data_IF_637901463161
#
_entry.id   IF_637901463161
#
_cell.length_a   1.000
_cell.length_b   1.000
_cell.length_c   1.000
_cell.angle_alpha   90.00
_cell.angle_beta   90.00
_cell.angle_gamma   90.00
#
_symmetry.space_group_name_H-M   'P 1'
#
loop_
_entity.id
_entity.type
_entity.pdbx_description
1 polymer ?
#
# COMPACT_ATOMS: atom_id res chain seq x y z
N UNK A 1 -14.27 -19.18 54.31
CA UNK A 1 -14.67 -19.92 53.46
C UNK A 1 -14.20 -20.87 52.58
N UNK A 2 -15.06 -21.74 52.95
CA UNK A 2 -14.54 -23.04 51.70
C UNK A 2 -14.28 -22.87 50.63
N UNK A 3 -13.06 -22.41 49.94
CA UNK A 3 -13.06 -22.48 48.23
C UNK A 3 -13.99 -23.79 47.46
N UNK A 4 -13.78 -22.99 45.91
CA UNK A 4 -14.48 -23.39 44.91
C UNK A 4 -14.31 -25.01 44.77
N UNK A 5 -14.82 -25.98 45.11
CA UNK A 5 -14.34 -27.15 45.38
C UNK A 5 -15.06 -27.81 43.82
N UNK A 6 -14.19 -28.38 43.28
CA UNK A 6 -14.59 -29.36 41.47
C UNK A 6 -13.35 -28.75 40.58
N UNK A 7 -13.30 -29.33 39.68
CA UNK A 7 -12.38 -28.89 38.71
C UNK A 7 -12.63 -27.30 38.25
N UNK A 8 -11.29 -26.79 38.79
CA UNK A 8 -11.18 -25.45 39.09
C UNK A 8 -12.35 -23.91 38.67
N UNK A 9 -13.09 -23.10 39.07
CA UNK A 9 -14.18 -22.24 38.36
C UNK A 9 -13.76 -21.19 37.31
N UNK A 10 -14.27 -21.31 36.41
CA UNK A 10 -14.05 -20.52 35.44
C UNK A 10 -14.77 -18.95 35.44
N UNK A 11 -14.33 -17.85 35.27
CA UNK A 11 -14.66 -16.83 34.92
C UNK A 11 -15.11 -16.29 33.78
N UNK A 12 -16.49 -16.45 33.53
CA UNK A 12 -16.41 -15.53 31.47
C UNK A 12 -17.19 -14.10 32.26
N UNK A 13 -16.08 -13.35 31.20
CA UNK A 13 -16.26 -12.11 31.08
C UNK A 13 -16.69 -11.71 29.55
N UNK A 14 -18.30 -10.99 29.50
CA UNK A 14 -18.59 -10.45 28.21
C UNK A 14 -18.20 -9.12 27.56
N UNK A 15 -17.78 -9.34 26.56
CA UNK A 15 -16.87 -7.56 26.26
C UNK A 15 -18.40 -7.18 25.33
N UNK A 16 -19.92 -7.53 25.08
CA UNK A 16 -21.22 -7.24 24.77
C UNK A 16 -20.76 -7.24 23.19
N UNK A 17 -21.86 -6.06 22.58
CA UNK A 17 -22.29 -6.06 21.29
C UNK A 17 -21.30 -6.15 19.61
N UNK A 18 -20.06 -4.96 20.45
CA UNK A 18 -19.45 -4.40 19.43
C UNK A 18 -19.71 -2.91 19.86
N UNK A 19 -19.20 -2.05 19.30
CA UNK A 19 -18.87 -0.63 19.36
C UNK A 19 -19.89 0.12 18.75
N UNK A 20 -20.31 1.43 19.44
CA UNK A 20 -21.12 2.63 19.10
C UNK A 20 -20.61 2.78 17.87
N UNK A 21 -21.37 3.52 16.47
CA UNK A 21 -20.68 3.80 15.38
C UNK A 21 -21.30 5.50 15.39
N UNK A 22 -20.23 6.45 15.07
CA UNK A 22 -20.77 7.90 14.88
C UNK A 22 -19.95 8.60 13.75
N UNK A 23 -19.41 7.49 12.95
CA UNK A 23 -18.65 8.11 11.53
C UNK A 23 -19.71 8.19 10.65
N UNK A 24 -19.13 9.45 9.77
CA UNK A 24 -20.16 9.63 8.50
C UNK A 24 -20.39 8.60 7.32
N UNK A 25 -19.37 8.20 7.44
CA UNK A 25 -19.80 6.81 6.51
C UNK A 25 -20.37 5.27 7.02
N UNK A 26 -21.33 5.37 7.51
CA UNK A 26 -21.34 3.46 8.22
C UNK A 26 -21.03 2.92 7.13
N UNK A 27 -21.18 2.64 5.81
CA UNK A 27 -20.42 1.43 5.46
C UNK A 27 -19.17 1.19 5.01
N UNK A 28 -17.99 2.20 5.40
CA UNK A 28 -16.64 2.03 5.72
C UNK A 28 -16.68 1.39 7.09
N UNK A 29 -17.64 1.75 7.92
CA UNK A 29 -17.20 1.59 9.81
C UNK A 29 -17.71 0.39 9.08
N UNK A 30 -18.80 -0.44 8.61
CA UNK A 30 -18.86 -1.37 8.58
C UNK A 30 -17.64 -2.56 8.46
N UNK A 31 -16.92 -2.29 7.22
CA UNK A 31 -15.39 -3.48 7.02
C UNK A 31 -14.61 -2.87 8.03
N UNK A 32 -14.90 -2.27 9.01
CA UNK A 32 -13.59 -1.43 10.04
C UNK A 32 -13.77 -2.31 11.57
N UNK A 33 -15.06 -2.38 11.66
CA UNK A 33 -15.21 -3.42 13.05
C UNK A 33 -14.56 -4.92 12.85
N UNK A 34 -14.10 -5.33 13.75
CA UNK A 34 -13.30 -6.49 14.02
C UNK A 34 -13.11 -7.54 15.04
N UNK A 35 -13.96 -8.17 16.05
CA UNK A 35 -12.64 -8.84 16.94
C UNK A 35 -11.60 -8.93 17.18
N UNK A 36 -10.85 -8.76 17.81
CA UNK A 36 -9.37 -8.57 17.63
C UNK A 36 -8.60 -9.71 19.14
N UNK A 37 -7.75 -10.72 18.75
CA UNK A 37 -6.79 -10.66 19.80
C UNK A 37 -5.77 -10.54 19.46
N UNK A 38 -4.91 -11.26 20.49
CA UNK A 38 -3.16 -11.25 20.37
C UNK A 38 -2.78 -11.91 21.78
N UNK A 39 -1.92 -12.56 21.40
CA UNK A 39 -0.64 -13.84 21.64
C UNK A 39 0.07 -14.19 21.44
N UNK A 40 1.16 -15.37 21.63
CA UNK A 40 1.94 -15.58 21.37
C UNK A 40 2.27 -16.27 19.44
N UNK A 41 0.94 -16.47 19.34
CA UNK A 41 0.67 -16.68 17.95
C UNK A 41 0.69 -15.67 16.82
N UNK A 42 0.10 -14.69 17.55
CA UNK A 42 0.43 -13.32 16.41
C UNK A 42 -0.64 -12.52 16.96
N UNK A 43 -1.06 -11.80 15.90
CA UNK A 43 -2.70 -10.87 15.90
C UNK A 43 -3.56 -11.75 15.16
N UNK A 44 -4.66 -12.17 15.85
CA UNK A 44 -5.81 -12.40 14.87
C UNK A 44 -6.93 -11.11 14.83
N UNK A 45 -7.46 -10.81 13.32
CA UNK A 45 -8.13 -9.87 13.08
C UNK A 45 -9.34 -10.65 12.41
N UNK A 46 -10.56 -10.40 12.79
CA UNK A 46 -11.27 -10.59 12.34
C UNK A 46 -13.00 -10.03 12.29
N UNK A 47 -13.73 -9.81 11.51
CA UNK A 47 -13.67 -8.61 10.79
C UNK A 47 -15.62 -9.10 11.27
N UNK A 48 -16.70 -8.60 11.98
CA UNK A 48 -17.76 -8.72 12.67
C UNK A 48 -18.45 -9.53 11.61
N UNK A 49 -18.43 -9.27 10.01
CA UNK A 49 -19.55 -9.65 8.73
C UNK A 49 -18.55 -11.25 8.72
N UNK A 50 -17.54 -11.59 9.09
CA UNK A 50 -16.85 -13.30 9.09
C UNK A 50 -17.06 -13.81 9.81
N UNK A 51 -17.59 -13.08 11.53
CA UNK A 51 -17.86 -14.24 12.18
C UNK A 51 -19.35 -14.93 11.98
N UNK A 52 -19.14 -16.11 10.91
CA UNK A 52 -20.49 -16.59 10.86
C UNK A 52 -20.63 -18.00 11.57
N UNK A 53 -19.81 -18.39 11.71
CA UNK A 53 -19.38 -19.42 13.21
C UNK A 53 -19.00 -18.93 14.00
N UNK A 54 -18.79 -20.05 15.53
CA UNK A 54 -18.67 -19.75 17.07
C UNK A 54 -16.90 -19.81 16.28
N UNK A 55 -16.02 -19.02 16.84
CA UNK A 55 -14.29 -19.04 16.81
C UNK A 55 -14.00 -18.74 18.02
N UNK A 56 -13.31 -20.01 18.48
CA UNK A 56 -11.99 -20.43 19.35
C UNK A 56 -10.58 -19.66 19.70
N UNK A 57 -10.64 -19.22 20.52
CA UNK A 57 -8.94 -18.50 20.50
C UNK A 57 -8.36 -18.92 21.88
N UNK A 58 -6.92 -19.15 21.33
CA UNK A 58 -6.51 -19.65 22.98
C UNK A 58 -5.45 -18.87 22.90
N UNK A 59 -5.05 -18.93 24.52
CA UNK A 59 -3.40 -17.99 25.23
C UNK A 59 -3.46 -17.35 24.63
N UNK A 60 -4.30 -16.46 24.77
CA UNK A 60 -4.65 -14.63 24.17
C UNK A 60 -3.67 -13.90 25.76
N UNK A 61 -3.57 -12.76 25.24
CA UNK A 61 -2.79 -12.13 26.37
C UNK A 61 -3.77 -10.93 26.05
N UNK A 62 -4.95 -10.57 25.64
CA UNK A 62 -6.05 -9.36 25.10
C UNK A 62 -6.83 -10.18 24.09
N UNK A 63 -7.95 -9.71 23.87
CA UNK A 63 -8.91 -9.81 23.70
C UNK A 63 -9.93 -8.36 23.39
N UNK A 64 -10.10 -8.09 22.03
CA UNK A 64 -10.84 -6.70 22.27
C UNK A 64 -11.94 -7.12 20.80
N UNK A 65 -12.83 -6.17 20.82
CA UNK A 65 -13.42 -5.47 19.90
C UNK A 65 -13.00 -4.13 19.31
N UNK A 66 -13.09 -3.86 17.88
CA UNK A 66 -12.36 -2.57 17.26
C UNK A 66 -13.07 -1.69 16.55
N UNK A 67 -13.11 -0.52 16.65
CA UNK A 67 -13.89 0.25 15.10
C UNK A 67 -12.49 0.80 14.67
N UNK A 68 -13.07 1.67 13.83
CA UNK A 68 -11.40 2.38 12.88
C UNK A 68 -10.86 2.90 13.90
N UNK A 69 -11.42 3.67 15.05
CA UNK A 69 -10.29 5.03 15.64
C UNK A 69 -10.30 4.52 17.18
N UNK A 70 -11.73 3.47 17.45
CA UNK A 70 -12.04 2.98 19.07
C UNK A 70 -11.34 1.45 19.22
N UNK A 71 -11.33 1.11 20.81
CA UNK A 71 -10.67 -0.40 20.57
C UNK A 71 -11.53 -0.20 22.26
N UNK A 72 -12.26 -1.11 22.22
CA UNK A 72 -12.62 -2.02 23.54
C UNK A 72 -12.19 -3.00 23.98
N UNK A 73 -10.91 -3.30 24.52
CA UNK A 73 -10.41 -4.76 24.85
C UNK A 73 -9.98 -5.28 26.77
N UNK A 74 -9.93 -6.48 26.55
CA UNK A 74 -9.54 -6.99 28.24
C UNK A 74 -8.08 -7.52 27.82
N UNK A 75 -6.80 -6.94 28.82
CA UNK A 75 -5.97 -7.28 28.99
C UNK A 75 -5.31 -8.35 30.07
N UNK A 76 -4.70 -9.63 29.73
CA UNK A 76 -4.60 -10.31 31.02
C UNK A 76 -3.20 -9.52 31.75
N UNK A 77 -3.44 -9.54 32.96
CA UNK A 77 -2.49 -8.92 33.61
C UNK A 77 -1.26 -9.92 34.02
N UNK A 78 -0.27 -9.17 34.39
CA UNK A 78 1.11 -9.59 34.37
C UNK A 78 1.85 -10.36 32.90
N UNK A 79 2.20 -11.80 33.41
CA UNK A 79 2.64 -12.96 32.66
C UNK A 79 1.57 -13.77 32.08
N UNK A 80 0.08 -13.32 33.04
CA UNK A 80 -1.42 -14.46 32.88
C UNK A 80 -1.17 -14.11 30.84
N UNK A 81 -2.43 -15.39 30.88
CA UNK A 81 -2.98 -15.31 29.74
C UNK A 81 -4.23 -16.01 29.66
N UNK A 82 -5.24 -15.36 28.98
CA UNK A 82 -6.80 -16.14 28.71
C UNK A 82 -6.77 -17.09 28.11
N UNK A 83 -7.11 -17.93 28.74
CA UNK A 83 -7.38 -19.71 28.25
C UNK A 83 -8.21 -19.95 26.75
N UNK A 84 -9.30 -19.29 27.50
CA UNK A 84 -10.49 -19.71 25.90
C UNK A 84 -10.82 -18.13 25.65
N UNK A 85 -11.05 -17.52 24.56
CA UNK A 85 -12.41 -16.77 23.93
C UNK A 85 -13.02 -16.61 22.66
N UNK A 86 -14.17 -16.89 22.88
CA UNK A 86 -15.30 -17.46 22.04
C UNK A 86 -16.12 -15.77 20.89
N UNK A 87 -15.94 -16.19 20.38
CA UNK A 87 -16.53 -14.89 18.99
C UNK A 87 -18.06 -15.36 18.53
N UNK A 88 -18.96 -14.84 18.68
CA UNK A 88 -20.26 -15.18 18.48
C UNK A 88 -20.99 -15.01 17.42
N UNK A 89 -21.90 -14.71 16.62
CA UNK A 89 -22.50 -13.89 15.57
C UNK A 89 -23.75 -13.51 16.82
N UNK A 90 -23.87 -12.12 16.20
CA UNK A 90 -25.20 -11.76 17.04
C UNK A 90 -25.89 -10.65 15.97
N UNK A 91 -27.43 -11.12 15.92
CA UNK A 91 -28.25 -10.55 14.81
C UNK A 91 -27.44 -8.97 14.35
N UNK A 92 -27.18 -8.67 13.49
CA UNK A 92 -26.78 -7.36 12.95
C UNK A 92 -27.97 -6.13 13.56
N UNK A 93 -27.62 -5.11 14.30
CA UNK A 93 -28.64 -3.84 14.05
C UNK A 93 -28.82 -2.70 12.49
N UNK A 94 -30.13 -2.78 12.36
CA UNK A 94 -30.62 -1.89 10.95
C UNK A 94 -31.38 -0.63 11.53
N UNK A 95 -30.06 0.50 11.05
CA UNK A 95 -30.48 1.77 11.72
C UNK A 95 -30.73 2.76 10.42
N UNK A 96 -31.68 3.63 10.58
CA UNK A 96 -32.13 4.57 9.18
C UNK A 96 -31.40 5.15 9.80
N UNK A 97 -30.18 6.20 8.75
CA UNK A 97 -29.48 7.44 8.91
C UNK A 97 -29.61 8.23 7.91
N UNK A 98 -30.37 9.04 7.95
CA UNK A 98 -30.53 10.27 7.05
C UNK A 98 -31.37 9.61 5.68
N UNK A 99 -32.44 8.54 5.74
CA UNK A 99 -33.08 7.82 4.71
C UNK A 99 -32.38 6.82 4.18
N UNK A 100 -31.44 6.19 4.68
CA UNK A 100 -30.80 5.21 4.10
C UNK A 100 -30.27 3.96 5.32
N UNK A 101 -31.20 2.84 5.11
CA UNK A 101 -30.94 1.92 5.75
C UNK A 101 -29.16 1.30 6.48
N UNK A 102 -28.71 1.53 6.96
CA UNK A 102 -27.57 1.03 7.91
C UNK A 102 -27.93 0.04 8.14
N UNK A 103 -26.33 -1.34 8.29
CA UNK A 103 -26.56 -2.30 9.14
C UNK A 103 -24.81 -2.07 9.52
N UNK A 104 -25.01 -2.46 11.16
CA UNK A 104 -24.24 -2.17 11.84
C UNK A 104 -24.24 -4.27 12.66
N UNK A 105 -22.73 -4.40 11.90
CA UNK A 105 -22.61 -5.68 12.55
C UNK A 105 -22.40 -6.24 13.87
N UNK A 106 -22.77 -6.63 14.63
CA UNK A 106 -22.37 -7.39 16.02
C UNK A 106 -21.73 -8.58 15.82
N UNK A 107 -20.70 -8.98 16.99
CA UNK A 107 -20.41 -10.16 17.80
C UNK A 107 -20.54 -9.75 19.00
N UNK A 108 -20.82 -10.78 20.14
CA UNK A 108 -20.75 -11.06 21.33
C UNK A 108 -19.20 -11.61 21.52
N UNK A 109 -18.37 -11.43 22.78
CA UNK A 109 -16.98 -11.93 22.74
C UNK A 109 -16.91 -12.28 24.14
N UNK A 110 -16.60 -13.63 24.72
CA UNK A 110 -16.89 -13.76 25.60
C UNK A 110 -15.65 -14.22 25.92
N UNK A 111 -14.68 -14.01 27.04
CA UNK A 111 -13.28 -14.21 27.52
C UNK A 111 -13.55 -15.21 28.66
N UNK A 112 -12.85 -16.07 28.47
CA UNK A 112 -12.87 -17.22 29.94
C UNK A 112 -11.83 -17.10 30.72
N UNK A 113 -11.42 -16.95 32.14
CA UNK A 113 -10.50 -17.25 32.62
C UNK A 113 -10.54 -18.17 33.87
N UNK A 114 -9.35 -18.40 34.38
CA UNK A 114 -9.79 -19.77 35.70
C UNK A 114 -9.58 -18.95 36.76
N UNK A 115 -10.59 -19.02 37.74
CA UNK A 115 -10.14 -18.43 39.00
C UNK A 115 -9.01 -18.75 39.73
N UNK A 116 -8.67 -18.09 40.78
CA UNK A 116 -7.47 -18.96 41.30
C UNK A 116 -8.52 -19.44 42.86
N UNK A 117 -7.82 -20.30 43.43
CA UNK A 117 -8.06 -21.09 44.84
C UNK A 117 -8.37 -20.42 45.84
N UNK A 118 -8.24 -18.70 45.86
CA UNK A 118 -7.97 -18.04 46.74
C UNK A 118 -9.45 -17.02 46.56
N UNK A 119 -9.73 -17.57 45.23
CA UNK A 119 -11.06 -16.99 44.39
C UNK A 119 -10.83 -15.44 44.12
N UNK A 120 -9.36 -14.89 44.07
CA UNK A 120 -9.40 -13.53 43.62
C UNK A 120 -9.15 -13.54 42.13
N UNK A 121 -9.79 -13.05 41.34
CA UNK A 121 -9.62 -12.14 39.90
C UNK A 121 -9.13 -11.32 39.72
N UNK A 122 -8.17 -10.51 38.41
CA UNK A 122 -7.99 -9.73 37.91
C UNK A 122 -7.81 -9.58 36.31
N UNK A 123 -8.56 -8.50 36.06
CA UNK A 123 -7.99 -8.50 34.73
C UNK A 123 -7.84 -6.56 34.23
N UNK A 124 -7.45 -6.71 33.31
CA UNK A 124 -7.05 -4.98 33.12
C UNK A 124 -8.37 -4.48 31.61
N UNK A 125 -8.71 -3.53 31.32
CA UNK A 125 -9.74 -2.97 30.76
C UNK A 125 -9.07 -1.99 29.83
N UNK A 126 -8.81 -1.80 28.29
CA UNK A 126 -8.67 -0.52 27.88
C UNK A 126 -9.84 -0.16 26.70
N UNK A 127 -10.40 0.90 27.23
CA UNK A 127 -12.00 1.44 26.34
C UNK A 127 -11.14 2.85 25.97
N UNK A 128 -11.04 2.92 24.80
CA UNK A 128 -10.42 4.29 24.36
C UNK A 128 -9.70 4.65 22.88
N UNK A 129 -9.07 5.44 22.72
CA UNK A 129 -8.86 5.85 21.07
C UNK A 129 -7.68 5.14 20.86
N UNK A 130 -7.73 4.47 19.52
CA UNK A 130 -6.40 3.76 18.46
C UNK A 130 -4.97 4.51 19.17
N UNK A 131 -4.38 5.44 19.75
CA UNK A 131 -3.60 6.26 20.37
C UNK A 131 -2.43 4.80 20.40
N UNK A 132 -1.05 5.55 19.46
CA UNK A 132 -0.26 4.59 19.85
C UNK A 132 0.76 4.69 21.39
N UNK A 133 0.63 5.88 21.91
CA UNK A 133 0.98 6.33 23.18
C UNK A 133 0.20 5.48 23.86
N UNK A 134 -0.71 5.73 24.03
CA UNK A 134 -1.53 4.59 24.81
C UNK A 134 -1.59 3.17 25.00
N UNK A 135 -1.11 2.88 23.70
CA UNK A 135 -1.66 1.58 23.14
C UNK A 135 -0.54 0.47 23.36
N UNK A 136 0.73 1.35 23.77
CA UNK A 136 2.12 1.20 24.29
C UNK A 136 2.05 0.74 25.38
N UNK A 137 1.89 2.17 26.55
CA UNK A 137 1.36 2.48 27.81
C UNK A 137 0.23 0.88 28.29
N UNK A 138 -0.18 0.49 27.65
CA UNK A 138 -1.56 -0.82 28.15
C UNK A 138 -0.77 -1.68 28.04
N UNK A 139 0.52 -1.79 27.86
CA UNK A 139 1.34 -2.86 27.29
C UNK A 139 0.81 -4.13 26.30
N UNK A 140 1.58 -5.10 26.71
CA UNK A 140 0.62 -6.87 26.49
C UNK A 140 0.82 -6.75 24.98
N UNK A 141 1.93 -5.94 24.12
CA UNK A 141 1.48 -6.02 22.65
C UNK A 141 0.11 -5.62 21.99
N UNK A 142 -0.77 -4.82 22.66
CA UNK A 142 -1.87 -4.17 22.13
C UNK A 142 -1.69 -3.03 21.50
N UNK A 143 -0.42 -2.32 21.22
CA UNK A 143 -0.65 -1.71 19.91
C UNK A 143 -0.26 -2.75 19.08
N UNK A 144 -0.16 -3.74 18.55
CA UNK A 144 -0.05 -4.60 17.20
C UNK A 144 -1.91 -4.53 17.08
N UNK A 145 -2.71 -4.07 17.78
CA UNK A 145 -4.13 -4.08 17.52
C UNK A 145 -4.70 -3.89 16.18
N UNK A 146 -3.99 -2.88 15.13
CA UNK A 146 -3.58 -2.74 13.92
C UNK A 146 -2.17 -3.29 13.33
N UNK A 147 -2.62 -4.73 12.78
CA UNK A 147 -0.95 -5.01 12.33
C UNK A 147 -0.35 -4.12 10.75
N UNK A 148 0.44 -3.62 10.84
CA UNK A 148 0.83 -2.97 9.83
C UNK A 148 1.08 -3.90 8.69
N UNK A 149 0.43 -3.99 7.50
CA UNK A 149 -0.07 -4.79 6.34
C UNK A 149 0.85 -6.51 6.82
N UNK A 150 1.44 -7.45 6.16
CA UNK A 150 1.60 -8.60 5.96
C UNK A 150 2.35 -8.87 6.40
N UNK A 151 2.21 -10.14 7.24
CA UNK A 151 2.98 -10.82 8.30
C UNK A 151 4.55 -10.60 8.13
N UNK A 152 4.95 -11.12 7.20
CA UNK A 152 6.42 -11.33 6.38
C UNK A 152 6.79 -9.81 6.59
N UNK A 153 6.04 -8.94 6.34
CA UNK A 153 6.98 -7.55 6.00
C UNK A 153 6.78 -6.21 6.89
N UNK A 154 6.28 -6.98 8.78
CA UNK A 154 6.21 -6.62 9.67
C UNK A 154 7.18 -5.93 10.25
N UNK A 155 8.73 -7.03 10.10
CA UNK A 155 9.93 -6.59 10.75
C UNK A 155 10.45 -5.06 10.11
N UNK A 156 10.11 -4.83 8.76
CA UNK A 156 10.51 -3.97 8.13
C UNK A 156 9.58 -2.72 8.39
N UNK A 157 8.15 -3.13 8.13
CA UNK A 157 7.17 -2.06 8.26
C UNK A 157 7.17 -1.38 9.89
N UNK A 158 7.43 -2.43 10.85
CA UNK A 158 7.63 -1.48 12.20
C UNK A 158 8.20 -0.63 12.44
N UNK A 159 9.82 -0.59 12.21
CA UNK A 159 10.89 0.77 12.65
C UNK A 159 10.30 1.43 11.61
N UNK A 160 9.82 1.49 10.24
CA UNK A 160 9.29 2.35 9.57
C UNK A 160 8.42 3.12 9.80
N UNK A 161 7.30 2.78 10.67
CA UNK A 161 5.75 2.95 11.00
C UNK A 161 6.47 3.53 12.57
N UNK A 162 7.19 3.20 13.68
CA UNK A 162 7.56 4.23 14.22
C UNK A 162 8.17 5.37 14.15
N UNK A 163 9.06 5.57 13.04
CA UNK A 163 10.19 6.51 12.56
C UNK A 163 9.26 7.59 11.98
N UNK A 164 7.95 7.34 11.30
CA UNK A 164 6.88 8.06 10.92
C UNK A 164 5.96 8.66 12.10
N UNK A 165 5.61 7.98 13.39
CA UNK A 165 4.80 8.66 13.83
C UNK A 165 5.60 9.40 14.64
N UNK A 166 6.74 8.86 15.22
CA UNK A 166 7.70 10.12 15.27
C UNK A 166 8.26 11.19 15.32
N UNK A 167 8.41 11.35 13.92
CA UNK A 167 8.46 11.93 13.48
C UNK A 167 7.02 13.19 12.78
N UNK A 168 6.18 12.98 12.65
CA UNK A 168 5.10 13.26 12.70
C UNK A 168 4.66 14.30 14.10
N UNK A 169 4.67 13.29 15.11
CA UNK A 169 4.80 14.19 16.28
C UNK A 169 5.84 15.19 16.65
N UNK A 170 6.67 15.15 16.33
CA UNK A 170 7.55 15.62 16.65
C UNK A 170 7.58 17.06 15.43
N UNK A 171 7.03 17.33 14.18
CA UNK A 171 7.21 18.28 13.50
C UNK A 171 5.80 19.38 14.31
N UNK A 172 5.04 18.34 14.69
CA UNK A 172 3.42 18.82 15.57
C UNK A 172 4.16 19.52 16.74
N UNK A 173 4.64 18.26 17.55
CA UNK A 173 4.76 19.10 19.34
C UNK A 173 5.84 20.28 18.84
N UNK A 174 7.33 19.96 18.43
CA UNK A 174 8.32 21.16 18.45
C UNK A 174 8.21 22.21 17.67
N UNK A 175 7.75 21.98 16.55
CA UNK A 175 7.39 23.22 15.60
C UNK A 175 5.88 24.01 15.73
N UNK A 176 4.90 23.43 16.44
CA UNK A 176 3.75 23.97 16.08
C UNK A 176 3.01 23.96 14.98
N UNK A 177 3.63 22.98 14.06
CA UNK A 177 2.57 22.77 12.81
C UNK A 177 1.15 22.32 12.63
N UNK A 178 0.29 22.69 12.37
CA UNK A 178 -1.07 22.32 12.45
C UNK A 178 -0.67 20.70 11.17
N UNK A 179 -1.66 19.80 11.61
CA UNK A 179 -1.58 18.38 11.18
C UNK A 179 -1.68 18.26 9.67
N UNK A 180 -2.20 19.43 9.03
CA UNK A 180 -1.90 19.45 7.30
C UNK A 180 -0.69 20.01 6.83
N UNK A 181 0.06 20.63 7.68
CA UNK A 181 1.35 21.38 7.16
C UNK A 181 2.91 20.44 7.27
N UNK A 182 2.14 19.83 8.75
CA UNK A 182 2.41 18.60 9.17
C UNK A 182 2.96 17.27 7.75
N UNK A 183 1.99 17.24 7.80
CA UNK A 183 2.03 16.07 5.80
C UNK A 183 2.56 17.27 5.22
N UNK A 184 2.66 18.18 4.89
CA UNK A 184 3.09 18.77 3.49
C UNK A 184 5.14 18.56 3.82
N UNK A 185 5.14 19.12 5.06
CA UNK A 185 6.64 19.11 5.51
C UNK A 185 7.58 17.75 5.67
N UNK A 186 6.35 17.14 6.29
CA UNK A 186 6.88 15.48 6.04
C UNK A 186 7.05 14.64 4.48
N UNK A 187 5.91 15.26 3.33
CA UNK A 187 5.59 15.10 2.59
C UNK A 187 7.29 15.29 1.79
N UNK A 188 8.03 16.30 2.13
CA UNK A 188 9.23 17.25 1.92
C UNK A 188 10.34 16.14 2.50
N UNK A 189 10.00 16.41 3.41
CA UNK A 189 11.37 15.64 4.24
C UNK A 189 11.83 13.82 3.79
N UNK A 190 10.59 13.01 3.59
CA UNK A 190 10.71 11.88 3.03
C UNK A 190 11.30 11.63 1.64
N UNK A 191 11.18 12.75 1.14
CA UNK A 191 11.55 13.03 -0.51
C UNK A 191 13.15 13.55 -0.46
N UNK A 192 13.59 13.94 0.30
CA UNK A 192 15.00 14.67 0.54
C UNK A 192 16.02 13.50 1.75
N UNK A 193 15.39 12.84 2.78
CA UNK A 193 16.23 11.74 2.80
C UNK A 193 16.10 10.61 1.88
N UNK A 194 15.17 10.58 1.18
CA UNK A 194 14.63 8.90 0.35
C UNK A 194 15.80 9.40 -1.07
N UNK A 195 16.21 10.80 -1.52
CA UNK A 195 16.67 11.33 -2.34
C UNK A 195 17.95 10.35 -2.67
N UNK A 196 18.81 10.14 -2.17
CA UNK A 196 20.29 9.38 -2.68
C UNK A 196 20.09 7.80 -3.10
N UNK A 197 19.16 7.26 -2.31
CA UNK A 197 18.35 5.86 -2.01
C UNK A 197 17.62 5.85 -3.85
N UNK A 198 16.46 6.71 -3.96
CA UNK A 198 16.13 6.88 -5.06
C UNK A 198 16.90 6.85 -6.59
N UNK A 199 18.17 8.16 -6.15
CA UNK A 199 19.08 8.14 -7.41
C UNK A 199 19.27 7.20 -7.56
N UNK A 200 19.94 6.31 -6.69
CA UNK A 200 20.75 5.09 -6.85
C UNK A 200 19.96 4.30 -7.67
N UNK A 201 19.14 3.95 -7.15
CA UNK A 201 17.82 3.08 -8.13
C UNK A 201 17.33 3.57 -9.30
N UNK A 202 17.34 5.26 -9.87
CA UNK A 202 17.29 5.33 -11.38
C UNK A 202 18.22 5.03 -11.86
N UNK A 203 19.26 5.35 -11.23
CA UNK A 203 20.67 5.09 -12.21
C UNK A 203 20.87 3.53 -12.74
N UNK A 204 20.50 2.80 -11.63
CA UNK A 204 20.41 1.04 -12.04
C UNK A 204 19.64 1.11 -13.04
N UNK A 205 18.64 1.25 -13.07
CA UNK A 205 17.75 1.31 -14.22
C UNK A 205 18.29 2.01 -15.45
N UNK A 206 19.12 3.23 -15.95
CA UNK A 206 19.67 3.51 -16.66
C UNK A 206 20.47 2.59 -17.42
N UNK A 207 21.51 2.13 -16.49
CA UNK A 207 22.38 0.71 -16.92
C UNK A 207 21.57 -0.29 -18.00
N UNK A 208 20.66 -0.87 -17.35
CA UNK A 208 19.29 -1.53 -17.45
C UNK A 208 18.60 -1.36 -19.14
N UNK A 209 18.84 -0.14 -19.47
CA UNK A 209 18.18 0.54 -20.79
C UNK A 209 19.57 0.41 -21.89
N UNK A 210 20.39 0.23 -21.58
CA UNK A 210 21.78 -0.23 -22.12
C UNK A 210 21.49 -1.13 -23.20
N UNK A 211 21.24 -2.76 -22.41
CA UNK A 211 20.61 -3.27 -23.15
C UNK A 211 19.70 -3.80 -24.10
N UNK A 212 18.81 -3.03 -23.86
CA UNK A 212 17.41 -2.83 -24.45
C UNK A 212 18.11 -2.70 -26.64
N UNK A 213 18.44 -2.11 -26.44
CA UNK A 213 18.79 -2.46 -28.62
C UNK A 213 19.25 -3.97 -28.16
N UNK A 214 20.18 -4.68 -27.97
CA UNK A 214 20.87 -5.99 -28.06
C UNK A 214 19.35 -6.79 -27.61
N UNK A 215 18.36 -6.48 -27.11
CA UNK A 215 17.29 -7.61 -26.65
C UNK A 215 16.56 -7.11 -28.15
N UNK A 216 16.45 -6.35 -28.77
CA UNK A 216 15.50 -5.93 -29.44
C UNK A 216 15.98 -6.43 -30.72
N UNK A 217 17.26 -7.18 -31.11
CA UNK A 217 18.10 -7.87 -32.15
C UNK A 217 17.58 -9.11 -31.86
N UNK A 218 17.83 -9.45 -30.72
CA UNK A 218 17.65 -10.91 -30.43
C UNK A 218 16.57 -11.11 -30.80
N UNK A 219 14.98 -10.03 -30.66
CA UNK A 219 13.59 -10.13 -30.72
C UNK A 219 13.40 -10.35 -32.55
N UNK A 220 14.26 -9.84 -33.10
CA UNK A 220 13.79 -9.19 -34.35
C UNK A 220 14.54 -10.73 -35.55
N UNK A 221 16.12 -11.53 -34.67
CA UNK A 221 16.52 -12.31 -35.45
C UNK A 221 15.62 -13.63 -35.10
N UNK A 222 15.38 -14.22 -33.82
CA UNK A 222 14.58 -14.96 -33.63
C UNK A 222 12.55 -14.84 -33.58
N UNK A 223 12.16 -14.10 -34.08
CA UNK A 223 10.43 -13.40 -34.30
C UNK A 223 9.61 -14.61 -34.42
N UNK A 224 10.31 -16.12 -35.39
CA UNK A 224 10.04 -17.60 -36.03
C UNK A 224 10.17 -18.35 -35.14
N UNK A 225 10.78 -18.21 -33.53
CA UNK A 225 11.14 -19.32 -32.58
C UNK A 225 10.73 -18.91 -30.76
N UNK A 226 9.97 -18.55 -30.28
CA UNK A 226 9.72 -17.69 -29.24
C UNK A 226 10.97 -18.86 -28.49
N UNK A 227 10.65 -19.97 -27.94
CA UNK A 227 11.82 -20.87 -27.24
C UNK A 227 13.01 -20.17 -27.44
N UNK A 228 13.83 -20.20 -28.72
CA UNK A 228 15.23 -19.98 -28.60
C UNK A 228 15.20 -18.25 -28.48
N UNK A 229 14.57 -17.45 -28.61
CA UNK A 229 14.59 -16.19 -28.35
C UNK A 229 14.95 -15.61 -26.69
N UNK A 230 14.08 -16.52 -25.93
CA UNK A 230 13.65 -16.95 -24.53
C UNK A 230 15.27 -17.33 -23.64
N UNK A 231 15.58 -18.34 -24.50
CA UNK A 231 17.19 -19.37 -24.43
C UNK A 231 18.25 -17.80 -24.46
N UNK A 232 18.33 -17.35 -25.62
CA UNK A 232 19.24 -16.42 -26.13
C UNK A 232 19.31 -15.09 -24.90
N UNK A 233 17.74 -14.65 -24.80
CA UNK A 233 17.68 -13.66 -24.08
C UNK A 233 17.94 -13.91 -22.31
N UNK A 234 17.90 -14.96 -22.08
CA UNK A 234 18.06 -15.49 -20.85
C UNK A 234 20.25 -15.59 -20.80
N UNK A 235 20.60 -16.19 -22.05
CA UNK A 235 21.97 -16.54 -22.18
C UNK A 235 22.70 -14.94 -21.47
N UNK A 236 21.80 -13.59 -22.51
CA UNK A 236 22.42 -12.73 -22.85
C UNK A 236 22.71 -11.84 -21.20
N UNK A 237 21.27 -11.81 -20.43
CA UNK A 237 21.17 -12.06 -19.36
C UNK A 237 22.25 -12.16 -18.11
N UNK A 238 22.71 -13.61 -18.36
CA UNK A 238 23.75 -14.11 -17.26
C UNK A 238 24.95 -13.67 -18.25
N UNK A 239 25.40 -13.59 -19.23
CA UNK A 239 26.76 -12.89 -19.77
C UNK A 239 27.36 -11.49 -19.58
N UNK A 240 25.65 -10.92 -19.08
CA UNK A 240 26.01 -9.34 -18.92
C UNK A 240 25.87 -9.18 -17.55
N UNK A 241 25.87 -10.01 -16.59
CA UNK A 241 25.60 -9.83 -15.03
C UNK A 241 24.01 -9.21 -15.01
N UNK A 242 23.39 -9.23 -15.63
CA UNK A 242 21.51 -8.60 -15.73
C UNK A 242 20.45 -8.95 -15.11
N UNK A 243 20.31 -8.24 -13.85
CA UNK A 243 18.93 -8.99 -13.05
C UNK A 243 17.90 -8.49 -13.88
N UNK A 244 16.61 -8.89 -14.52
CA UNK A 244 15.51 -8.44 -15.18
C UNK A 244 15.22 -7.41 -14.06
N UNK A 245 14.74 -7.98 -12.66
CA UNK A 245 14.27 -7.55 -11.22
C UNK A 245 14.43 -6.16 -11.21
N UNK A 246 16.14 -5.68 -11.26
CA UNK A 246 16.38 -4.41 -11.27
C UNK A 246 16.03 -3.11 -11.59
N UNK A 247 15.10 -3.79 -12.63
CA UNK A 247 14.48 -2.78 -13.84
C UNK A 247 13.17 -2.23 -12.93
N UNK A 248 12.33 -3.09 -12.30
CA UNK A 248 11.34 -2.60 -11.43
C UNK A 248 11.79 -2.25 -9.60
N UNK A 249 12.79 -1.70 -9.10
CA UNK A 249 13.87 -1.41 -8.24
C UNK A 249 13.11 0.01 -7.76
N UNK A 250 12.72 0.97 -9.09
CA UNK A 250 12.46 2.32 -8.46
C UNK A 250 10.89 1.94 -8.18
N UNK A 251 10.47 1.06 -8.63
CA UNK A 251 8.74 0.85 -7.80
C UNK A 251 9.08 0.24 -6.44
N UNK A 252 9.92 -0.58 -6.27
CA UNK A 252 9.75 -1.72 -5.23
C UNK A 252 10.45 -0.64 -3.51
N UNK A 253 11.48 0.12 -3.90
CA UNK A 253 11.94 1.31 -3.18
C UNK A 253 10.45 1.76 -2.30
N UNK A 254 9.78 2.25 -2.49
CA UNK A 254 9.04 3.38 -2.15
C UNK A 254 7.71 2.56 -1.51
N UNK A 255 7.62 0.90 -1.67
CA UNK A 255 6.22 0.18 -1.55
C UNK A 255 6.30 -0.02 -0.43
N UNK A 256 7.38 -0.20 0.47
CA UNK A 256 7.21 -0.40 2.04
C UNK A 256 6.69 0.73 2.81
N UNK A 257 7.31 2.02 2.37
CA UNK A 257 6.79 3.62 2.70
C UNK A 257 5.34 3.67 2.47
N UNK A 258 4.93 3.35 0.93
CA UNK A 258 4.05 3.52 1.15
C UNK A 258 2.87 2.61 1.90
N UNK A 259 2.89 1.26 1.94
CA UNK A 259 2.19 0.59 2.90
C UNK A 259 1.81 0.30 4.24
N UNK A 260 3.45 1.26 4.77
CA UNK A 260 3.40 1.71 6.15
C UNK A 260 2.29 2.87 6.59
N UNK A 261 2.81 4.05 5.71
CA UNK A 261 2.05 5.41 5.86
C UNK A 261 0.74 5.08 5.59
N UNK A 262 0.14 4.22 4.32
CA UNK A 262 -1.34 4.36 4.00
C UNK A 262 -2.06 3.43 5.84
N UNK A 263 -1.15 2.59 6.37
CA UNK A 263 -1.68 2.02 7.38
C UNK A 263 -1.65 3.34 8.40
N UNK A 264 -0.87 3.96 8.52
CA UNK A 264 -0.64 4.71 9.73
C UNK A 264 -1.21 5.80 9.78
N UNK A 265 -1.79 6.60 8.35
CA UNK A 265 -2.34 7.73 8.71
C UNK A 265 -4.26 7.45 8.20
N UNK A 266 -4.76 6.03 7.95
CA UNK A 266 -5.83 5.93 7.43
C UNK A 266 -6.53 5.53 9.20
N UNK A 267 -5.72 4.90 10.36
CA UNK A 267 -6.32 5.11 11.64
C UNK A 267 -5.47 5.92 12.77
N UNK A 268 -4.57 6.67 12.41
CA UNK A 268 -4.29 7.66 13.49
C UNK A 268 -5.24 8.84 13.36
N UNK A 269 -6.42 8.60 14.85
CA UNK A 269 -7.35 9.41 15.14
C UNK A 269 -6.56 11.00 15.47
N UNK A 270 -5.48 11.27 15.14
CA UNK A 270 -5.13 12.81 15.17
C UNK A 270 -5.40 13.34 13.80
N UNK A 271 -5.85 12.79 13.20
CA UNK A 271 -6.61 13.44 11.71
C UNK A 271 -7.94 13.46 11.53
N UNK A 272 -8.53 13.34 12.38
CA UNK A 272 -10.01 12.92 12.62
C UNK A 272 -10.57 14.46 13.20
N UNK A 273 -11.35 14.92 12.27
CA UNK A 273 -12.16 15.96 12.29
C UNK A 273 -10.90 17.12 12.33
N UNK A 274 -9.78 17.37 11.83
CA UNK A 274 -8.52 18.46 11.23
C UNK A 274 -8.93 18.46 9.79
N UNK A 275 -9.46 20.04 10.20
CA UNK A 275 -9.83 20.42 8.61
C UNK A 275 -8.41 21.14 8.46
N UNK A 276 -8.05 21.93 6.91
CA UNK A 276 -7.02 22.13 6.19
C UNK A 276 -7.58 22.57 5.02
N UNK A 277 -7.00 23.76 4.41
CA UNK A 277 -7.19 24.22 3.33
C UNK A 277 -9.09 24.21 3.14
N UNK A 278 -9.65 23.84 2.02
CA UNK A 278 -10.48 23.08 1.61
C UNK A 278 -11.03 21.60 1.89
N UNK A 279 -10.27 21.50 2.63
CA UNK A 279 -10.49 19.87 3.42
C UNK A 279 -11.22 20.04 4.98
N UNK A 280 -12.42 19.77 5.08
CA UNK A 280 -13.00 19.56 6.13
C UNK A 280 -12.41 18.48 6.80
N UNK A 281 -11.98 17.74 6.66
CA UNK A 281 -11.62 16.50 7.60
C UNK A 281 -9.93 15.87 7.13
N UNK A 282 -8.87 15.47 7.39
CA UNK A 282 -7.54 15.30 6.93
C UNK A 282 -8.07 13.23 6.85
N UNK A 283 -8.72 12.89 7.85
CA UNK A 283 -9.26 11.54 7.84
C UNK A 283 -10.42 10.94 6.49
N UNK A 284 -11.17 11.91 6.29
CA UNK A 284 -11.82 11.14 5.03
C UNK A 284 -11.23 11.46 3.79
N UNK A 285 -11.56 11.10 2.82
CA UNK A 285 -11.69 11.37 1.59
C UNK A 285 -11.78 12.67 1.09
N UNK A 286 -11.31 13.44 0.31
CA UNK A 286 -11.89 15.17 -0.25
C UNK A 286 -13.04 15.19 -0.70
N UNK A 287 -13.79 15.23 -0.19
CA UNK A 287 -15.11 16.40 -0.73
C UNK A 287 -15.47 16.79 -2.16
N UNK A 288 -13.92 17.59 -2.70
CA UNK A 288 -14.50 18.10 -4.04
C UNK A 288 -13.28 17.10 -4.93
N UNK A 289 -12.86 16.55 -3.88
CA UNK A 289 -11.74 15.73 -5.24
C UNK A 289 -10.63 16.47 -5.95
N UNK A 290 -10.41 17.65 -5.48
CA UNK A 290 -9.32 18.03 -5.94
C UNK A 290 -7.80 17.51 -5.49
N UNK A 291 -7.57 16.82 -4.43
CA UNK A 291 -6.31 16.57 -4.04
C UNK A 291 -6.01 14.84 -4.94
N UNK A 292 -6.86 14.21 -5.57
CA UNK A 292 -6.99 12.96 -6.02
C UNK A 292 -6.48 13.52 -7.53
N UNK A 293 -7.19 14.72 -7.81
CA UNK A 293 -6.91 15.14 -9.06
C UNK A 293 -5.60 15.41 -9.24
N UNK A 294 -5.22 16.37 -8.74
CA UNK A 294 -3.80 17.03 -8.51
C UNK A 294 -2.61 15.96 -8.29
N UNK A 295 -2.69 14.64 -7.28
CA UNK A 295 -2.41 13.58 -7.37
C UNK A 295 -2.05 12.81 -8.85
N UNK A 296 -2.98 12.57 -9.55
CA UNK A 296 -2.74 12.25 -10.30
C UNK A 296 -2.07 13.08 -11.81
N UNK A 297 -2.50 14.52 -11.80
CA UNK A 297 -1.57 15.53 -12.44
C UNK A 297 0.26 15.13 -12.30
N UNK A 298 0.04 15.50 -10.77
CA UNK A 298 1.58 15.46 -10.89
C UNK A 298 2.00 13.87 -10.91
N UNK A 299 1.80 12.78 -10.54
CA UNK A 299 2.07 11.93 -10.74
C UNK A 299 2.41 11.90 -11.98
N UNK A 300 1.13 12.05 -13.07
CA UNK A 300 1.40 11.97 -14.70
C UNK A 300 2.62 13.24 -14.98
N UNK A 301 2.92 13.85 -14.52
CA UNK A 301 3.92 15.34 -14.73
C UNK A 301 5.00 14.62 -14.71
N UNK A 302 5.66 14.16 -13.06
CA UNK A 302 6.81 13.53 -13.23
C UNK A 302 7.28 12.21 -13.99
N UNK A 303 6.24 11.62 -14.59
CA UNK A 303 6.51 10.39 -15.57
C UNK A 303 6.49 11.44 -16.88
N UNK A 304 5.79 12.19 -17.52
CA UNK A 304 6.16 12.82 -18.54
C UNK A 304 7.26 13.13 -18.65
N UNK A 305 7.76 14.45 -17.41
CA UNK A 305 8.98 14.89 -17.70
C UNK A 305 10.46 13.29 -17.59
N UNK A 306 9.64 12.29 -17.28
CA UNK A 306 10.67 10.81 -16.89
C UNK A 306 11.20 10.93 -18.48
N UNK A 307 9.94 10.64 -19.31
CA UNK A 307 9.67 10.23 -20.76
C UNK A 307 10.25 11.06 -22.17
N UNK A 308 10.05 12.77 -21.65
CA UNK A 308 10.34 13.47 -22.40
C UNK A 308 11.71 14.06 -22.68
N UNK A 309 11.94 14.30 -21.22
CA UNK A 309 13.44 14.43 -21.15
C UNK A 309 14.79 13.42 -21.08
N UNK A 310 14.08 12.13 -21.25
CA UNK A 310 14.82 11.32 -21.83
C UNK A 310 15.09 11.14 -22.88
N UNK A 311 14.34 11.14 -23.99
CA UNK A 311 14.29 11.47 -25.70
C UNK A 311 14.75 9.81 -25.83
N UNK A 312 14.08 8.62 -25.26
CA UNK A 312 14.15 7.41 -25.74
C UNK A 312 12.59 7.21 -26.47
N UNK A 313 12.99 6.22 -27.49
CA UNK A 313 11.88 5.21 -27.84
C UNK A 313 11.83 3.47 -26.84
N UNK A 314 10.77 3.82 -25.78
CA UNK A 314 10.51 2.80 -24.98
C UNK A 314 9.53 1.83 -25.76
N UNK A 315 9.94 0.40 -25.20
CA UNK A 315 9.03 -0.42 -25.53
C UNK A 315 7.34 -0.01 -25.38
N UNK A 316 6.32 -0.41 -26.35
CA UNK A 316 5.21 0.04 -26.04
C UNK A 316 4.43 -0.67 -24.71
N UNK A 317 5.05 -2.12 -24.30
CA UNK A 317 4.90 -2.58 -23.17
C UNK A 317 5.16 -1.59 -21.72
N UNK A 318 6.20 -1.14 -21.84
CA UNK A 318 6.85 -0.02 -20.91
C UNK A 318 6.40 1.13 -21.00
N UNK A 319 5.70 1.78 -21.73
CA UNK A 319 4.76 2.83 -21.97
C UNK A 319 3.58 2.60 -21.64
N UNK A 320 2.75 1.70 -21.55
CA UNK A 320 1.61 1.16 -20.95
C UNK A 320 1.33 0.77 -19.63
N UNK A 321 2.42 0.38 -19.11
CA UNK A 321 2.71 0.37 -17.71
C UNK A 321 2.60 2.09 -17.04
N UNK A 322 3.46 2.75 -17.68
CA UNK A 322 4.19 3.44 -17.01
C UNK A 322 2.32 4.78 -17.10
N UNK A 323 1.55 4.83 -18.43
CA UNK A 323 0.57 5.25 -18.25
C UNK A 323 -0.98 5.00 -17.65
N UNK A 324 -0.84 3.51 -17.52
CA UNK A 324 -2.19 2.61 -17.05
C UNK A 324 -1.86 2.87 -15.47
N UNK A 325 -1.08 2.82 -15.01
CA UNK A 325 -0.46 2.57 -13.44
C UNK A 325 -1.30 3.53 -12.45
N UNK A 326 -0.24 4.86 -13.44
CA UNK A 326 -1.02 5.72 -12.47
C UNK A 326 -2.25 6.34 -12.38
N UNK A 327 -3.34 6.06 -13.38
CA UNK A 327 -4.28 6.32 -13.82
C UNK A 327 -5.23 5.42 -12.93
N UNK A 328 -4.82 3.99 -12.38
CA UNK A 328 -5.21 3.05 -12.14
C UNK A 328 -5.72 3.16 -10.12
N UNK A 329 -3.84 4.06 -10.10
CA UNK A 329 -3.68 4.48 -8.49
C UNK A 329 -4.51 5.60 -8.52
N UNK A 330 -4.60 6.46 -9.37
CA UNK A 330 -5.39 7.89 -9.57
C UNK A 330 -6.68 7.43 -9.10
N UNK A 331 -7.59 6.66 -9.73
CA UNK A 331 -8.88 6.23 -9.29
C UNK A 331 -8.91 5.54 -7.38
N UNK A 332 -8.10 5.14 -7.20
CA UNK A 332 -7.90 4.30 -5.83
C UNK A 332 -8.04 5.38 -5.08
N UNK A 333 -7.24 6.52 -5.24
CA UNK A 333 -6.85 7.41 -4.60
C UNK A 333 -8.37 8.34 -4.06
N UNK A 334 -9.28 8.52 -4.91
CA UNK A 334 -10.90 9.29 -4.66
C UNK A 334 -11.35 8.20 -3.83
N UNK A 335 -10.73 7.22 -2.89
CA UNK A 335 -11.72 6.28 -1.84
C UNK A 335 -10.54 6.79 -0.33
N UNK A 336 -9.47 7.22 -0.80
CA UNK A 336 -8.83 7.14 0.10
C UNK A 336 -8.78 8.41 1.11
N UNK A 337 -8.37 8.70 2.12
CA UNK A 337 -8.13 9.67 2.84
C UNK A 337 -7.29 10.96 2.44
N UNK A 338 -8.14 12.00 2.96
CA UNK A 338 -7.45 13.45 2.05
C UNK A 338 -5.64 13.56 3.04
N UNK A 339 -5.77 13.43 4.10
CA UNK A 339 -4.09 13.49 4.71
C UNK A 339 -3.39 12.93 3.32
N UNK A 340 -3.57 11.45 3.28
CA UNK A 340 -2.52 10.72 2.74
C UNK A 340 -2.51 11.11 1.13
N UNK A 341 -3.74 12.02 0.53
CA UNK A 341 -3.64 12.32 -1.01
C UNK A 341 -2.55 13.64 -0.30
N UNK A 342 -2.99 14.48 0.65
CA UNK A 342 -1.81 15.78 0.82
C UNK A 342 -0.27 15.47 1.12
N UNK A 343 0.09 14.03 1.78
CA UNK A 343 1.20 13.62 1.88
C UNK A 343 2.17 13.43 0.31
N UNK A 344 1.28 12.42 -0.45
CA UNK A 344 1.73 11.86 -1.75
C UNK A 344 1.44 13.42 -2.48
N UNK A 345 0.79 14.30 -2.54
CA UNK A 345 0.77 15.49 -3.76
C UNK A 345 2.22 16.23 -3.26
N UNK A 346 2.35 16.79 -2.28
CA UNK A 346 3.38 17.17 -1.61
C UNK A 346 5.05 16.54 -2.16
N UNK A 347 5.02 14.78 -1.57
CA UNK A 347 6.22 14.63 -2.05
C UNK A 347 6.42 14.20 -3.64
N UNK A 348 5.31 14.09 -4.35
CA UNK A 348 5.20 14.07 -6.07
C UNK A 348 6.13 15.46 -5.92
N UNK A 349 5.53 17.03 -5.88
CA UNK A 349 6.22 17.80 -6.29
C UNK A 349 7.64 17.99 -5.61
N UNK A 350 8.04 17.71 -4.60
CA UNK A 350 9.32 18.06 -3.98
C UNK A 350 10.37 16.75 -4.69
N UNK A 351 9.57 15.75 -5.47
CA UNK A 351 10.31 14.84 -6.34
C UNK A 351 10.67 15.58 -7.81
N UNK A 352 9.91 16.50 -8.20
CA UNK A 352 10.03 17.01 -9.32
C UNK A 352 11.52 17.99 -9.83
N UNK A 353 12.52 18.06 -9.13
CA UNK A 353 13.88 18.65 -9.00
C UNK A 353 14.93 17.58 -9.60
N UNK A 354 14.91 16.21 -8.39
CA UNK A 354 15.25 14.97 -8.73
C UNK A 354 14.63 14.20 -10.15
N UNK A 355 13.28 14.58 -10.40
CA UNK A 355 13.59 13.77 -11.77
C UNK A 355 14.01 14.63 -12.75
N UNK A 356 13.88 15.58 -12.29
CA UNK A 356 14.45 16.69 -13.82
C UNK A 356 15.79 16.47 -13.90
N UNK A 357 16.54 16.44 -13.00
CA UNK A 357 18.12 15.61 -12.81
C UNK A 357 18.57 14.97 -13.72
N UNK A 358 17.96 13.75 -12.90
CA UNK A 358 17.92 12.21 -13.41
C UNK A 358 17.72 12.29 -14.78
N UNK A 359 16.36 12.51 -15.13
CA UNK A 359 15.97 12.35 -17.03
C UNK A 359 17.38 13.35 -17.85
N UNK A 360 17.66 14.88 -17.13
CA UNK A 360 19.09 15.28 -17.96
C UNK A 360 20.27 14.63 -17.70
N UNK A 361 20.54 14.05 -16.77
CA UNK A 361 21.82 12.94 -16.71
C UNK A 361 21.73 11.59 -17.63
N UNK A 362 20.07 11.10 -17.91
CA UNK A 362 19.53 10.21 -18.90
C UNK A 362 19.72 10.41 -20.25
N UNK A 363 19.58 11.97 -20.96
CA UNK A 363 19.59 12.54 -22.03
C UNK A 363 21.20 12.68 -22.53
N UNK A 364 22.33 12.76 -21.84
CA UNK A 364 23.99 13.15 -21.77
C UNK A 364 24.01 11.74 -22.08
N UNK A 365 23.72 10.95 -21.34
CA UNK A 365 24.51 9.33 -21.36
C UNK A 365 23.69 8.67 -23.07
N UNK A 366 22.75 9.16 -22.79
CA UNK A 366 21.45 8.48 -24.66
C UNK A 366 22.63 9.60 -25.85
N UNK A 367 23.10 10.74 -25.33
CA UNK A 367 23.62 11.32 -26.41
C UNK A 367 25.04 10.82 -26.95
N UNK A 368 25.66 10.65 -26.09
CA UNK A 368 27.23 10.12 -26.01
C UNK A 368 27.03 8.71 -26.87
N UNK A 369 25.89 7.53 -26.13
CA UNK A 369 25.85 6.38 -27.08
C UNK A 369 25.75 6.88 -28.46
N UNK A 370 24.99 7.34 -28.93
CA UNK A 370 24.46 7.92 -30.08
C UNK A 370 25.84 8.44 -31.05
N UNK A 371 26.60 9.21 -30.25
CA UNK A 371 27.69 9.78 -31.20
C UNK A 371 28.93 8.67 -31.09
N UNK A 372 29.06 7.74 -30.09
CA UNK A 372 29.82 6.73 -29.81
C UNK A 372 29.51 5.15 -31.06
N UNK A 373 28.22 5.41 -31.34
CA UNK A 373 28.10 4.32 -32.40
C UNK A 373 28.87 4.66 -33.55
N UNK A 374 29.29 3.04 -33.87
CA UNK A 374 29.94 2.62 -35.31
C UNK A 374 29.04 3.42 -36.63
N UNK A 375 29.46 4.28 -37.14
CA UNK A 375 28.58 4.45 -38.12
C UNK A 375 28.66 3.51 -39.59
N UNK A 376 28.24 2.35 -39.44
CA UNK A 376 27.74 1.32 -39.81
C UNK A 376 26.72 0.75 -40.30
N UNK A 377 25.99 1.26 -41.21
CA UNK A 377 25.47 0.84 -42.27
C UNK A 377 24.20 2.12 -42.74
N UNK A 378 25.13 3.14 -43.01
CA UNK A 378 24.34 3.86 -44.31
C UNK A 378 23.81 2.70 -45.51
N UNK A 379 22.54 2.26 -45.99
CA UNK A 379 22.23 1.35 -46.21
C UNK A 379 22.92 1.29 -47.97
N UNK A 380 23.11 0.20 -48.37
CA UNK A 380 23.38 -0.07 -49.62
C UNK A 380 22.10 0.02 -49.97
N UNK A 381 21.78 0.79 -51.35
CA UNK A 381 20.53 0.44 -51.92
C UNK A 381 20.23 -1.14 -52.51
N UNK A 382 19.41 -1.75 -52.19
CA UNK A 382 18.70 -2.96 -52.44
C UNK A 382 18.89 -3.33 -54.00
N UNK A 383 19.26 -3.92 -54.97
CA UNK A 383 19.45 -4.06 -56.44
C UNK A 383 18.02 -3.84 -56.84
N UNK A 384 17.70 -3.34 -57.98
CA UNK A 384 16.43 -3.19 -58.52
C UNK A 384 15.39 -4.57 -58.82
N UNK A 385 14.92 -4.94 -58.08
CA UNK A 385 13.72 -5.72 -58.21
C UNK A 385 13.07 -5.71 -59.91
N UNK A 386 13.57 -6.84 -60.67
CA UNK A 386 12.86 -7.21 -62.33
C UNK A 386 11.15 -6.91 -62.72
N UNK A 387 11.50 -6.19 -63.73
CA UNK A 387 9.96 -5.51 -63.75
C UNK A 387 9.56 -6.48 -64.62
N UNK A 388 8.20 -7.07 -63.87
CA UNK A 388 7.47 -7.44 -63.93
C UNK A 388 6.36 -7.28 -65.57
N UNK A 389 6.33 -7.77 -66.71
CA UNK A 389 5.98 -7.13 -67.76
C UNK A 389 4.40 -7.68 -67.78
N UNK A 390 3.55 -6.41 -67.79
CA UNK A 390 1.88 -6.76 -67.65
C UNK A 390 1.47 -7.30 -69.13
N UNK A 391 0.65 -8.18 -69.24
CA UNK A 391 -0.02 -8.46 -70.61
C UNK A 391 -1.35 -8.09 -69.98
N UNK A 392 -2.23 -8.00 -70.92
CA UNK A 392 -3.38 -7.05 -70.81
C UNK A 392 -3.92 -8.17 -71.30
N UNK A 393 -5.37 -7.94 -70.77
CA UNK A 393 -7.16 -9.09 -71.18
C UNK A 393 -7.24 -8.64 -72.25
N UNK A 394 -7.84 -9.96 -73.35
CA UNK A 394 -8.79 -10.10 -74.27
C UNK A 394 -9.85 -10.84 -74.22
N UNK A 395 -10.68 -10.24 -74.49
CA UNK A 395 -12.17 -10.96 -74.28
C UNK A 395 -12.93 -11.81 -75.27
N UNK A 396 -13.03 -12.64 -75.80
CA UNK A 396 -13.97 -13.24 -76.77
C UNK A 396 -14.27 -14.62 -76.58
N UNK A 397 -15.72 -14.74 -76.23
CA UNK A 397 -16.73 -15.01 -77.31
C UNK A 397 -16.85 -16.28 -77.29
N UNK A 398 -17.62 -17.85 -76.77
CA UNK A 398 -18.64 -18.36 -77.75
C UNK A 398 -18.31 -19.15 -78.54
N UNK A 399 -18.87 -20.63 -78.32
CA UNK A 399 -19.09 -21.68 -79.17
C UNK A 399 -17.83 -22.64 -78.60
N UNK A 400 -18.30 -24.13 -78.34
CA UNK A 400 -19.54 -25.03 -78.64
C UNK A 400 -19.95 -25.61 -77.74
#
# INVERSE_FOLDING_TARGET
MAGLGGPGAVLVTDLGTGLANHEANPKQTRREMAVVAGGDGGVDNIGLDGVKTTRTLANLAWVGIKGKYFLAALVAPGSSTFQQATARNVPDIRQVVRGDTVVIPRASLTVQTALAPDGGWTYEAYLGPQQPKQLVAAGRGLEEVNPYGYRWLRPVVRPIAAAILWTLAALHDNLGLGYGMVLVVFGILVKIVTWPLNAKAMRAQMKNMEFQPLMQEIQTKYKSDPQRQQQEMMKLYREKGFNPLSGCMPLLIPMPVFITLFFVLQTAIEFRGVSFMWLPDLALPDPLYILPILFMVSTFALQWISMTLSGMEQNPQMQMMMYVMPLVFGIFFFTVASGLNLYYLASNVAGLPQQILIARERRRANDEMKKNAPKTSAATPAPAATRAVKRPAQRAKRRR
#
